data_IF_748812649344
#
_entry.id   IF_748812649344
#
_cell.length_a   1.000
_cell.length_b   1.000
_cell.length_c   1.000
_cell.angle_alpha   90.00
_cell.angle_beta   90.00
_cell.angle_gamma   90.00
#
_symmetry.space_group_name_H-M   'P 1'
#
loop_
_entity.id
_entity.type
_entity.pdbx_description
1 polymer ?
#
# COMPACT_ATOMS: atom_id res chain seq x y z
N UNK A 1 -13.97 -10.36 -8.96
CA UNK A 1 -13.50 -9.07 -9.00
C UNK A 1 -13.25 -8.16 -7.55
N UNK A 2 -11.49 -8.47 -7.75
CA UNK A 2 -11.20 -8.47 -6.52
C UNK A 2 -11.13 -6.58 -6.24
N UNK A 3 -11.20 -5.72 -5.40
CA UNK A 3 -11.06 -4.56 -5.06
C UNK A 3 -10.15 -3.97 -4.93
N UNK A 4 -9.75 -2.83 -5.94
CA UNK A 4 -8.82 -2.23 -6.10
C UNK A 4 -8.63 -1.17 -4.97
N UNK A 5 -7.97 -1.71 -3.87
CA UNK A 5 -7.37 -0.51 -2.68
C UNK A 5 -6.44 0.01 -3.54
N UNK A 6 -6.50 1.45 -3.17
CA UNK A 6 -5.95 2.67 -3.28
C UNK A 6 -5.28 2.52 -1.83
N UNK A 7 -3.96 1.82 -1.80
CA UNK A 7 -3.46 2.24 -0.49
C UNK A 7 -2.99 3.41 -0.38
N UNK A 8 -3.43 4.57 0.29
CA UNK A 8 -3.12 6.05 0.62
C UNK A 8 -2.29 5.78 1.69
N UNK A 9 -1.32 6.49 1.35
CA UNK A 9 -0.31 7.02 2.47
C UNK A 9 1.13 6.27 2.64
N UNK A 10 1.92 6.60 1.78
CA UNK A 10 3.12 5.98 1.69
C UNK A 10 3.64 6.72 3.07
N UNK A 11 4.91 5.99 3.92
CA UNK A 11 5.18 6.06 5.19
C UNK A 11 5.92 7.35 5.24
N UNK A 12 7.02 7.34 3.93
CA UNK A 12 7.80 8.57 3.77
C UNK A 12 7.06 10.25 3.02
N UNK A 13 6.00 10.41 2.41
CA UNK A 13 5.74 11.27 2.09
C UNK A 13 4.01 11.36 1.91
N UNK A 14 3.24 10.78 2.29
CA UNK A 14 1.53 10.57 2.40
C UNK A 14 1.62 10.39 0.64
N UNK A 15 2.25 10.34 0.06
CA UNK A 15 1.91 10.10 -1.36
C UNK A 15 0.89 8.54 -1.43
N UNK A 16 0.60 8.49 -3.35
CA UNK A 16 0.02 7.06 -3.21
C UNK A 16 0.68 6.11 -3.33
N UNK A 17 0.16 5.30 -3.30
CA UNK A 17 1.01 3.75 -3.44
C UNK A 17 0.86 3.03 -4.62
N UNK A 18 1.44 2.39 -5.00
CA UNK A 18 1.03 1.04 -6.50
C UNK A 18 1.54 0.17 -6.00
N UNK A 19 0.54 -1.03 -6.30
CA UNK A 19 0.19 -1.84 -5.95
C UNK A 19 1.13 -2.51 -7.15
N UNK A 20 2.30 -3.47 -7.51
CA UNK A 20 3.03 -4.23 -8.17
C UNK A 20 3.18 -5.98 -8.33
N UNK A 21 2.56 -6.84 -8.75
CA UNK A 21 2.60 -7.96 -8.83
C UNK A 21 3.15 -8.43 -9.91
N UNK A 22 4.51 -9.25 -9.56
CA UNK A 22 5.52 -9.73 -9.96
C UNK A 22 5.04 -11.57 -10.23
N UNK A 23 4.54 -11.92 -11.05
CA UNK A 23 4.54 -13.52 -10.90
C UNK A 23 6.02 -14.51 -10.62
N UNK A 24 7.43 -14.23 -10.68
CA UNK A 24 8.05 -14.51 -9.66
C UNK A 24 8.63 -14.03 -8.23
N UNK A 25 8.55 -12.69 -8.22
CA UNK A 25 8.77 -11.99 -7.14
C UNK A 25 7.81 -12.11 -6.00
N UNK A 26 6.34 -11.97 -6.42
CA UNK A 26 5.18 -11.91 -5.91
C UNK A 26 4.69 -9.80 -5.69
N UNK A 27 4.16 -9.73 -4.90
CA UNK A 27 3.66 -8.50 -4.13
C UNK A 27 4.33 -7.68 -3.90
N UNK A 28 4.52 -6.46 -4.39
CA UNK A 28 5.36 -5.29 -3.78
C UNK A 28 4.77 -3.87 -3.87
N UNK A 29 5.12 -3.18 -2.83
CA UNK A 29 4.51 -1.28 -2.98
C UNK A 29 5.20 -0.70 -3.28
N UNK A 30 4.98 -0.01 -3.89
CA UNK A 30 5.93 1.07 -4.34
C UNK A 30 5.08 2.51 -4.32
N UNK A 31 5.74 3.44 -3.66
CA UNK A 31 5.40 4.74 -3.65
C UNK A 31 5.61 5.72 -5.12
N UNK A 32 4.52 6.54 -5.78
CA UNK A 32 4.73 7.32 -7.13
C UNK A 32 5.39 8.51 -6.94
N UNK A 33 5.50 8.76 -5.45
CA UNK A 33 5.51 10.17 -5.45
C UNK A 33 7.23 9.96 -4.78
N UNK A 34 7.92 8.88 -3.96
CA UNK A 34 9.16 9.37 -3.90
C UNK A 34 9.44 8.36 -4.54
N UNK A 35 9.11 7.33 -5.12
CA UNK A 35 10.14 5.83 -5.24
C UNK A 35 10.16 4.90 -4.51
N UNK A 36 9.76 5.09 -3.02
CA UNK A 36 10.16 3.99 -2.27
C UNK A 36 9.23 3.12 -2.33
N UNK A 37 9.77 2.00 -2.33
CA UNK A 37 9.53 0.56 -2.14
C UNK A 37 9.53 0.03 -0.60
N UNK A 38 8.28 -0.10 -0.69
CA UNK A 38 7.57 -0.57 0.86
C UNK A 38 8.14 -1.67 1.32
N UNK A 39 8.21 -2.44 2.63
CA UNK A 39 9.32 -3.59 2.88
C UNK A 39 7.99 -3.88 3.35
N UNK A 40 8.08 -5.60 3.38
CA UNK A 40 6.83 -6.44 4.27
C UNK A 40 6.54 -6.03 5.64
N UNK A 41 7.05 -5.25 6.15
CA UNK A 41 6.72 -4.70 7.91
C UNK A 41 5.99 -3.49 7.27
N UNK A 42 6.30 -2.57 6.54
CA UNK A 42 5.66 -1.35 6.63
C UNK A 42 4.53 -1.88 6.08
N UNK A 43 4.50 -2.40 4.93
CA UNK A 43 2.75 -3.13 4.02
C UNK A 43 2.17 -3.83 5.70
N UNK A 44 2.73 -4.46 5.77
CA UNK A 44 1.87 -5.01 7.45
C UNK A 44 1.37 -4.62 8.36
N UNK A 45 2.17 -3.40 8.53
CA UNK A 45 1.91 -1.75 8.96
C UNK A 45 0.57 -0.76 8.27
N UNK A 46 0.91 -0.72 7.34
CA UNK A 46 -0.33 -0.17 6.49
C UNK A 46 -1.82 -0.66 6.77
N UNK A 47 -1.57 -1.93 6.34
CA UNK A 47 -2.84 -2.79 6.36
C UNK A 47 -3.52 -3.25 7.53
N UNK A 48 -2.51 -3.10 8.37
CA UNK A 48 -3.24 -2.52 10.42
C UNK A 48 -3.39 -1.19 10.25
N UNK A 49 -3.37 -0.41 10.23
CA UNK A 49 -3.81 0.85 9.96
C UNK A 49 -5.30 1.39 9.41
N UNK A 50 -4.82 0.97 7.81
CA UNK A 50 -6.48 0.51 7.24
C UNK A 50 -7.46 -0.41 7.54
N UNK A 51 -7.04 -1.20 8.32
CA UNK A 51 -8.05 -2.16 9.03
C UNK A 51 -8.71 -1.45 10.32
N UNK A 52 -8.93 -0.12 10.57
CA UNK A 52 -9.78 1.09 10.57
C UNK A 52 -10.33 0.64 10.00
N UNK A 53 -12.00 0.48 10.75
CA UNK A 53 -13.21 0.47 9.33
C UNK A 53 -13.19 1.57 8.45
N UNK A 54 -13.47 1.73 7.14
CA UNK A 54 -14.28 2.83 6.36
C UNK A 54 -15.11 3.05 7.44
N UNK A 55 -15.24 4.25 8.30
CA UNK A 55 -16.23 3.91 8.91
C UNK A 55 -16.86 5.32 8.61
N UNK A 56 -17.95 5.42 7.94
CA UNK A 56 -18.76 6.58 8.18
C UNK A 56 -18.57 7.64 7.44
N UNK A 57 -19.24 7.49 6.00
CA UNK A 57 -20.02 9.66 5.37
C UNK A 57 -21.22 8.80 5.08
#
# INVERSE_FOLDING_TARGET
>A
MLPRFVLRGCSRCGGDLFLEEDLEAGKSLSCLQCSHSLTAGEVRALIQAQRVPAAAA
#
